data_IF_711419802729
#
_entry.id   IF_711419802729
#
_cell.length_a   1.000
_cell.length_b   1.000
_cell.length_c   1.000
_cell.angle_alpha   90.00
_cell.angle_beta   90.00
_cell.angle_gamma   90.00
#
_symmetry.space_group_name_H-M   'P 1'
#
loop_
_entity.id
_entity.type
_entity.pdbx_description
1 polymer ?
#
# COMPACT_ATOMS: atom_id res chain seq x y z
N UNK A 1 15.20 3.54 5.43
CA UNK A 1 14.69 2.68 4.47
C UNK A 1 14.74 1.57 3.82
N UNK A 2 14.07 0.34 3.81
CA UNK A 2 14.56 -0.98 3.29
C UNK A 2 14.83 -0.73 1.88
N UNK A 3 15.83 -2.30 1.86
CA UNK A 3 16.23 -2.05 0.30
C UNK A 3 15.37 -2.87 -0.53
N UNK A 4 14.50 -2.12 -1.32
CA UNK A 4 13.47 -2.63 -2.71
C UNK A 4 13.58 -2.75 -3.54
N UNK A 5 13.72 -3.99 -4.21
CA UNK A 5 14.16 -4.55 -5.44
C UNK A 5 13.86 -3.70 -6.19
N UNK A 6 14.91 -4.01 -7.08
CA UNK A 6 14.64 -2.77 -8.22
C UNK A 6 13.49 -2.92 -9.43
N UNK A 7 12.94 -2.01 -9.98
CA UNK A 7 11.69 -2.44 -11.39
C UNK A 7 12.54 -2.73 -12.72
N UNK A 8 11.83 -4.05 -12.70
CA UNK A 8 12.44 -4.45 -14.65
C UNK A 8 11.18 -4.16 -15.20
N UNK A 9 10.86 -3.67 -16.44
CA UNK A 9 9.70 -3.62 -17.75
C UNK A 9 10.05 -4.42 -17.99
N UNK A 10 10.70 -5.39 -18.51
CA UNK A 10 11.06 -6.57 -19.17
C UNK A 10 10.27 -7.51 -18.83
N UNK A 11 10.73 -7.57 -17.24
CA UNK A 11 10.32 -8.65 -16.38
C UNK A 11 8.52 -8.77 -15.87
N UNK A 12 8.08 -7.13 -15.83
CA UNK A 12 6.63 -7.00 -15.94
C UNK A 12 5.75 -7.34 -17.04
N UNK A 13 6.08 -7.11 -18.12
CA UNK A 13 5.75 -7.55 -19.44
C UNK A 13 5.72 -8.93 -19.73
N UNK A 14 6.24 -9.85 -19.43
CA UNK A 14 6.63 -11.51 -19.01
C UNK A 14 5.71 -12.08 -18.09
N UNK A 15 5.43 -11.19 -16.61
CA UNK A 15 4.49 -11.79 -16.02
C UNK A 15 3.21 -11.66 -16.67
N UNK A 16 2.44 -10.28 -17.14
CA UNK A 16 1.69 -9.80 -17.64
C UNK A 16 1.90 -10.83 -18.63
N UNK A 17 2.21 -11.11 -19.67
CA UNK A 17 1.97 -12.23 -20.87
C UNK A 17 1.88 -13.55 -20.53
N UNK A 18 2.36 -13.44 -19.34
CA UNK A 18 2.17 -14.99 -18.75
C UNK A 18 0.97 -15.40 -18.02
N UNK A 19 0.22 -14.09 -17.53
CA UNK A 19 -1.28 -13.96 -16.87
C UNK A 19 -0.98 -14.24 -15.45
N UNK A 20 0.20 -14.36 -15.07
CA UNK A 20 0.50 -14.63 -13.55
C UNK A 20 -0.05 -13.41 -12.87
N UNK A 21 -0.25 -12.64 -13.88
CA UNK A 21 -0.99 -10.70 -12.85
C UNK A 21 -1.89 -10.20 -13.97
N UNK A 22 -3.00 -9.93 -13.33
CA UNK A 22 -4.50 -9.85 -14.13
C UNK A 22 -4.17 -8.03 -15.08
N UNK A 23 -3.05 -7.57 -14.76
CA UNK A 23 -2.71 -5.96 -15.89
C UNK A 23 -1.04 -6.31 -15.35
N UNK A 24 -0.70 -5.28 -16.28
CA UNK A 24 0.81 -4.57 -16.04
C UNK A 24 1.25 -4.54 -15.21
N UNK A 25 1.85 -4.63 -13.98
CA UNK A 25 2.28 -4.07 -12.63
C UNK A 25 3.32 -2.72 -13.21
N UNK A 26 2.35 -1.90 -12.29
CA UNK A 26 2.99 -0.30 -12.28
C UNK A 26 4.42 -0.16 -11.56
N UNK A 27 5.18 0.49 -11.76
CA UNK A 27 6.30 0.76 -10.61
C UNK A 27 5.81 1.04 -9.29
N UNK A 28 4.78 1.51 -8.78
CA UNK A 28 3.85 1.49 -7.68
C UNK A 28 3.32 0.11 -7.23
N UNK A 29 2.75 -0.41 -7.95
CA UNK A 29 2.10 -1.90 -7.16
C UNK A 29 3.54 -2.86 -7.22
N UNK A 30 4.56 -2.49 -7.62
CA UNK A 30 5.71 -3.45 -7.51
C UNK A 30 6.36 -3.46 -6.29
N UNK A 31 6.69 -2.10 -5.62
CA UNK A 31 6.87 -1.50 -4.87
C UNK A 31 5.98 -1.91 -3.44
N UNK A 32 4.94 -1.66 -3.54
CA UNK A 32 3.94 -1.63 -2.58
C UNK A 32 4.08 -3.09 -1.45
N UNK A 33 4.21 -4.11 -2.19
CA UNK A 33 4.18 -5.21 -1.61
C UNK A 33 5.41 -5.46 -1.13
N UNK A 34 6.60 -5.36 -1.50
CA UNK A 34 8.09 -5.40 -1.33
C UNK A 34 8.08 -4.43 -0.09
N UNK A 35 7.32 -2.70 0.52
CA UNK A 35 7.21 -1.85 1.27
C UNK A 35 6.78 -2.65 2.48
N UNK A 36 5.56 -3.52 2.24
CA UNK A 36 4.73 -3.94 3.22
C UNK A 36 4.96 -5.18 3.98
N UNK A 37 5.99 -6.33 3.12
CA UNK A 37 6.26 -7.40 4.05
C UNK A 37 7.93 -6.90 4.29
N UNK A 38 8.47 -5.67 4.15
CA UNK A 38 9.42 -5.77 5.07
C UNK A 38 9.35 -4.72 6.18
N UNK A 39 8.08 -4.22 6.13
CA UNK A 39 7.67 -3.32 7.24
C UNK A 39 7.19 -4.58 8.35
N UNK A 40 5.91 -5.88 7.85
CA UNK A 40 5.80 -6.74 8.62
C UNK A 40 7.26 -7.75 9.02
N UNK A 41 8.10 -7.82 8.72
CA UNK A 41 9.35 -8.34 8.83
C UNK A 41 10.50 -7.78 10.06
N UNK A 42 9.99 -6.26 9.95
CA UNK A 42 10.85 -5.65 10.59
C UNK A 42 10.20 -5.52 12.46
N UNK A 43 10.72 -6.16 13.53
CA UNK A 43 10.15 -6.60 14.30
C UNK A 43 10.24 -4.91 15.49
N UNK A 44 11.81 -4.56 15.07
CA UNK A 44 11.87 -3.17 15.55
C UNK A 44 11.10 -1.87 15.62
N UNK A 45 10.40 -2.04 14.49
CA UNK A 45 9.47 -1.11 13.73
C UNK A 45 8.01 -1.31 14.51
N UNK A 46 7.68 -2.43 14.39
CA UNK A 46 6.45 -3.04 15.02
C UNK A 46 6.26 -3.02 16.29
N UNK A 47 7.32 -2.97 17.62
CA UNK A 47 7.41 -2.94 18.44
C UNK A 47 7.49 -1.43 18.92
N UNK A 48 8.28 -0.53 18.37
CA UNK A 48 8.37 0.76 18.57
C UNK A 48 7.79 1.82 18.06
N UNK A 49 7.48 1.33 17.09
CA UNK A 49 6.83 2.64 16.15
C UNK A 49 5.46 3.09 16.88
N UNK A 50 5.42 4.88 16.97
CA UNK A 50 3.86 5.23 17.46
C UNK A 50 2.45 4.38 16.72
N UNK A 51 2.08 3.87 17.82
CA UNK A 51 0.80 2.97 17.63
C UNK A 51 -0.40 3.70 18.38
N UNK A 52 -1.56 3.32 18.35
CA UNK A 52 -2.89 3.82 18.61
C UNK A 52 -4.58 2.55 18.62
N UNK A 53 -4.12 2.32 19.86
CA UNK A 53 -5.49 0.98 19.62
C UNK A 53 -6.81 1.63 19.32
N UNK A 54 -7.49 1.37 18.59
CA UNK A 54 -8.60 1.88 18.53
C UNK A 54 -9.75 0.87 18.16
N UNK A 55 -10.77 0.84 18.94
CA UNK A 55 -11.75 -0.32 19.33
C UNK A 55 -13.00 0.24 18.12
N UNK A 56 -13.61 -0.65 17.36
CA UNK A 56 -14.73 -0.09 16.84
C UNK A 56 -15.98 -0.94 17.67
N UNK A 57 -16.78 -0.49 18.05
CA UNK A 57 -18.32 -1.05 18.52
C UNK A 57 -19.03 -1.70 17.40
N UNK A 58 -20.02 -2.57 17.61
CA UNK A 58 -21.05 -3.42 16.64
C UNK A 58 -21.69 -1.88 16.33
N UNK A 59 -21.85 -2.39 14.74
CA UNK A 59 -22.81 -1.07 14.24
C UNK A 59 -21.76 0.37 13.67
N UNK A 60 -20.64 0.40 14.28
CA UNK A 60 -20.06 1.30 13.81
C UNK A 60 -19.15 1.17 12.17
N UNK A 61 -19.20 2.32 11.65
CA UNK A 61 -18.22 2.26 10.34
C UNK A 61 -17.16 3.38 10.53
N UNK A 62 -16.30 2.91 9.68
CA UNK A 62 -14.78 4.06 9.50
C UNK A 62 -14.24 3.44 8.30
N UNK A 63 -13.48 4.20 7.97
CA UNK A 63 -13.30 4.28 6.39
C UNK A 63 -11.34 4.93 6.67
N UNK A 64 -10.12 4.12 5.65
CA UNK A 64 -9.59 4.38 5.58
C UNK A 64 -8.64 4.76 4.37
N UNK A 65 -7.52 5.30 3.69
CA UNK A 65 -6.80 5.20 2.61
C UNK A 65 -5.80 3.85 3.35
N UNK A 66 -6.26 2.68 3.25
CA UNK A 66 -5.60 1.19 3.24
C UNK A 66 -4.14 1.01 3.14
N UNK A 67 -3.84 1.86 1.54
CA UNK A 67 -2.55 2.51 1.05
C UNK A 67 -1.43 3.06 1.57
N UNK A 68 -1.83 3.87 2.50
CA UNK A 68 -1.75 4.80 2.90
C UNK A 68 -1.40 4.81 4.88
N UNK A 69 -2.57 4.00 5.47
CA UNK A 69 -2.52 4.30 7.11
C UNK A 69 -1.86 3.05 7.26
N UNK A 70 -0.86 2.67 7.92
CA UNK A 70 -0.75 1.21 8.71
C UNK A 70 -1.58 0.86 9.48
N UNK A 71 -1.79 -0.40 9.56
CA UNK A 71 -2.78 -0.83 10.29
C UNK A 71 -2.71 -2.57 10.44
N UNK A 72 -3.75 -2.83 11.47
CA UNK A 72 -3.23 -4.02 11.89
C UNK A 72 -4.58 -4.86 12.63
N UNK A 73 -5.37 -5.28 12.86
CA UNK A 73 -6.26 -6.28 13.64
C UNK A 73 -6.09 -6.96 14.69
N UNK A 74 -6.58 -6.41 15.43
CA UNK A 74 -5.72 -7.50 16.72
C UNK A 74 -7.00 -8.29 17.25
N UNK A 75 -8.23 -8.22 16.64
CA UNK A 75 -9.31 -9.18 17.11
C UNK A 75 -10.67 -8.58 16.41
N UNK A 76 -11.56 -9.81 16.72
CA UNK A 76 -13.25 -8.90 16.80
C UNK A 76 -13.39 -10.27 15.35
N UNK A 77 -15.22 -10.14 15.16
CA UNK A 77 -15.40 -11.52 14.10
C UNK A 77 -17.28 -10.28 13.57
N UNK A 78 -17.09 -10.98 12.37
CA UNK A 78 -18.17 -10.19 11.39
C UNK A 78 -18.35 -8.78 11.11
N UNK A 79 -17.26 -8.12 10.50
CA UNK A 79 -17.01 -7.20 9.38
C UNK A 79 -17.31 -7.42 8.10
N UNK A 80 -17.91 -6.12 7.85
CA UNK A 80 -18.30 -5.93 6.07
C UNK A 80 -16.97 -5.16 6.17
N UNK A 81 -16.40 -5.29 4.76
CA UNK A 81 -15.51 -4.31 3.96
C UNK A 81 -15.95 -4.17 2.52
N UNK A 82 -15.24 -2.89 2.22
CA UNK A 82 -16.28 -2.23 0.85
C UNK A 82 -14.97 -1.49 0.49
N UNK A 83 -14.01 -2.59 -0.57
CA UNK A 83 -12.85 -1.53 -1.21
C UNK A 83 -13.39 -0.69 -2.43
N UNK A 84 -12.92 0.83 -2.47
CA UNK A 84 -13.80 1.62 -3.29
C UNK A 84 -11.82 2.53 -3.81
N UNK A 85 -11.71 2.11 -5.36
CA UNK A 85 -10.91 3.19 -6.03
C UNK A 85 -11.06 4.37 -6.33
N UNK A 86 -10.59 5.34 -5.69
CA UNK A 86 -9.99 6.73 -6.14
C UNK A 86 -8.66 7.05 -7.40
N UNK A 87 -9.18 7.46 -8.29
CA UNK A 87 -7.55 8.40 -9.17
C UNK A 87 -7.44 9.34 -8.36
N UNK A 88 -6.05 9.13 -9.02
CA UNK A 88 -4.93 10.40 -7.47
C UNK A 88 -5.35 11.43 -8.18
N UNK A 89 -5.75 11.51 -9.54
CA UNK A 89 -5.63 13.08 -10.49
C UNK A 89 -7.70 13.76 -9.32
N UNK A 90 -8.00 12.68 -8.74
CA UNK A 90 -9.78 12.96 -8.39
C UNK A 90 -9.35 13.34 -6.94
N UNK A 91 -8.09 12.96 -6.03
CA UNK A 91 -7.74 13.38 -4.72
C UNK A 91 -7.88 15.18 -4.69
N UNK A 92 -8.52 15.60 -3.62
CA UNK A 92 -8.05 16.89 -3.36
C UNK A 92 -7.02 17.54 -3.29
N UNK A 93 -5.60 17.20 -2.39
CA UNK A 93 -4.58 17.09 -2.52
C UNK A 93 -3.37 15.70 -3.39
N UNK A 94 -3.58 15.60 -4.73
CA UNK A 94 -2.71 14.59 -5.36
C UNK A 94 -1.33 14.34 -4.75
N UNK A 95 -0.63 15.46 -4.56
CA UNK A 95 0.45 14.88 -3.31
C UNK A 95 0.49 14.38 -2.36
N UNK A 96 -0.06 14.23 -1.47
CA UNK A 96 -0.78 13.62 -0.41
C UNK A 96 -0.97 11.70 -0.62
N UNK A 97 -1.19 11.21 -2.40
CA UNK A 97 -1.40 9.96 -2.69
C UNK A 97 0.03 9.17 -1.66
N UNK A 98 0.19 8.07 -2.03
CA UNK A 98 0.96 7.20 -1.65
C UNK A 98 1.47 7.24 -2.81
N UNK A 99 1.10 7.12 -4.05
CA UNK A 99 1.99 7.11 -5.38
C UNK A 99 2.88 8.66 -5.17
N UNK A 100 2.31 9.35 -5.09
CA UNK A 100 3.50 10.78 -5.41
C UNK A 100 4.37 10.84 -4.20
N UNK A 101 4.29 10.76 -2.75
CA UNK A 101 5.07 10.27 -1.74
C UNK A 101 5.96 9.37 -1.82
N UNK A 102 6.04 8.28 -2.32
CA UNK A 102 6.50 7.16 -2.48
C UNK A 102 7.50 7.59 -3.68
N UNK A 103 7.16 8.09 -5.06
CA UNK A 103 7.81 9.08 -6.17
C UNK A 103 8.67 9.70 -5.50
N UNK A 104 8.73 10.64 -4.49
CA UNK A 104 9.49 11.53 -3.85
C UNK A 104 10.51 11.16 -2.95
N UNK A 105 9.65 9.97 -2.21
CA UNK A 105 10.58 9.74 -1.48
C UNK A 105 11.81 8.69 -2.27
N UNK A 106 11.60 8.41 -3.43
CA UNK A 106 12.27 7.62 -4.23
C UNK A 106 13.11 8.82 -5.23
N UNK A 107 13.02 9.50 -5.37
CA UNK A 107 13.74 10.64 -5.91
C UNK A 107 13.65 10.55 -7.69
N UNK A 108 12.53 9.81 -7.99
CA UNK A 108 11.90 9.61 -9.20
C UNK A 108 10.45 9.43 -9.52
N UNK A 109 10.05 9.86 -10.95
CA UNK A 109 8.81 9.59 -11.14
C UNK A 109 8.59 7.92 -11.14
N UNK A 110 7.37 7.37 -10.30
CA UNK A 110 6.93 6.34 -10.52
C UNK A 110 5.67 5.70 -11.48
N UNK A 111 5.67 5.13 -12.75
CA UNK A 111 4.83 5.06 -13.79
C UNK A 111 3.77 3.98 -13.21
N UNK A 112 2.59 4.74 -13.63
CA UNK A 112 1.38 3.68 -13.63
C UNK A 112 1.23 2.61 -14.68
#
# INVERSE_FOLDING_TARGET
>A
MPRLPGYAPLKARLLAALRVTKAKRSGYDHLMPHLHDALKRDETCQAESPQADVDFQPGETWGTFSDLVMHGAMGGRSMLEQTVYLPVSAQADPSSSPHRILAAKLGRALRT
#
